data_IF_034609507803
#
_entry.id   IF_034609507803
#
_cell.length_a   1.000
_cell.length_b   1.000
_cell.length_c   1.000
_cell.angle_alpha   90.00
_cell.angle_beta   90.00
_cell.angle_gamma   90.00
#
_symmetry.space_group_name_H-M   'P 1'
#
loop_
_entity.id
_entity.type
_entity.pdbx_description
1 polymer ?
#
# COMPACT_ATOMS: atom_id res chain seq x y z
N UNK A 1 -11.37 -1.32 0.28
CA UNK A 1 -9.47 -1.48 0.44
C UNK A 1 -8.71 -0.91 0.11
N UNK A 2 -7.52 -0.40 0.30
CA UNK A 2 -6.17 0.14 -0.14
C UNK A 2 -5.42 -0.60 -0.36
N UNK A 3 -4.45 -0.32 -1.59
CA UNK A 3 -3.78 -1.07 -2.18
C UNK A 3 -3.01 -0.35 -3.55
N UNK A 4 -1.78 -0.69 -4.10
CA UNK A 4 -1.44 -0.11 -5.44
C UNK A 4 -1.94 -0.57 -6.79
N UNK A 5 -2.18 0.54 -7.49
CA UNK A 5 -2.86 -0.12 -8.95
C UNK A 5 -2.20 -0.84 -9.56
N UNK A 6 -0.96 -1.01 -9.90
CA UNK A 6 -0.06 -2.11 -10.54
C UNK A 6 -0.20 -3.31 -9.85
N UNK A 7 -0.33 -3.66 -8.35
CA UNK A 7 -1.16 -5.28 -8.27
C UNK A 7 -1.98 -5.91 -8.61
N UNK A 8 -3.11 -4.93 -8.71
CA UNK A 8 -4.21 -5.25 -10.07
C UNK A 8 -3.92 -5.45 -11.59
N UNK A 9 -2.69 -5.49 -12.13
CA UNK A 9 -2.30 -5.86 -13.36
C UNK A 9 -1.75 -7.60 -13.58
N UNK A 10 -2.45 -7.88 -14.77
CA UNK A 10 -2.14 -9.03 -14.92
C UNK A 10 -0.37 -8.91 -15.37
N UNK A 11 0.46 -9.45 -15.35
CA UNK A 11 1.82 -9.68 -15.67
C UNK A 11 1.99 -9.78 -17.26
N UNK A 12 1.47 -10.61 -17.69
CA UNK A 12 1.19 -11.09 -19.30
C UNK A 12 0.69 -10.09 -19.86
N UNK A 13 -0.87 -9.74 -19.99
CA UNK A 13 -1.49 -8.94 -20.94
C UNK A 13 -1.09 -7.50 -20.19
N UNK A 14 -0.10 -6.98 -19.55
CA UNK A 14 -0.40 -5.97 -18.65
C UNK A 14 -1.70 -5.04 -19.04
N UNK A 15 -2.74 -5.58 -18.78
CA UNK A 15 -4.08 -5.06 -18.35
C UNK A 15 -4.54 -5.09 -17.08
N UNK A 16 -5.21 -4.51 -16.85
CA UNK A 16 -6.20 -4.67 -15.02
C UNK A 16 -6.83 -6.09 -15.29
N UNK A 17 -6.96 -6.61 -14.07
CA UNK A 17 -7.65 -8.33 -13.57
C UNK A 17 -8.90 -7.46 -13.90
N UNK A 18 -9.71 -8.58 -13.93
CA UNK A 18 -11.44 -8.21 -13.55
C UNK A 18 -11.65 -8.42 -11.86
N UNK A 19 -12.40 -7.24 -11.81
CA UNK A 19 -12.71 -6.91 -10.19
C UNK A 19 -12.92 -8.35 -9.64
N UNK A 20 -13.61 -9.31 -9.59
CA UNK A 20 -14.24 -10.77 -9.53
C UNK A 20 -13.56 -11.62 -9.61
N UNK A 21 -12.04 -11.36 -9.97
CA UNK A 21 -10.89 -12.30 -9.51
C UNK A 21 -9.79 -11.75 -8.55
N UNK A 22 -10.33 -10.76 -7.73
CA UNK A 22 -9.14 -9.97 -6.93
C UNK A 22 -9.82 -10.47 -5.26
N UNK A 23 -9.35 -11.59 -4.71
CA UNK A 23 -9.30 -12.14 -3.22
C UNK A 23 -8.97 -11.33 -2.50
N UNK A 24 -9.71 -11.07 -1.45
CA UNK A 24 -8.72 -10.13 -0.03
C UNK A 24 -8.62 -11.19 1.13
N UNK A 25 -7.47 -11.43 1.67
CA UNK A 25 -7.45 -12.32 2.93
C UNK A 25 -7.37 -11.61 4.31
N UNK A 26 -8.39 -11.06 5.29
CA UNK A 26 -7.55 -10.73 6.62
C UNK A 26 -6.95 -10.94 6.79
N UNK A 27 -5.77 -11.41 7.74
CA UNK A 27 -5.19 -11.78 8.76
C UNK A 27 -4.51 -13.43 8.13
N UNK A 28 -4.13 -13.23 7.09
CA UNK A 28 -3.76 -14.71 6.20
C UNK A 28 -2.51 -14.68 7.26
N UNK A 29 -2.43 -16.33 7.44
CA UNK A 29 -1.06 -17.06 7.73
C UNK A 29 -1.57 -18.78 7.38
N UNK A 30 -0.30 -19.00 6.71
CA UNK A 30 -0.57 -20.58 6.31
C UNK A 30 -1.53 -21.13 5.68
N UNK A 31 -2.39 -20.55 5.14
CA UNK A 31 -3.68 -21.15 4.36
C UNK A 31 -5.13 -20.77 5.24
N UNK A 32 -4.98 -20.18 6.20
CA UNK A 32 -5.90 -19.63 7.19
C UNK A 32 -5.87 -18.53 6.57
N UNK A 33 -7.35 -17.90 6.77
CA UNK A 33 -7.74 -16.31 7.26
C UNK A 33 -8.72 -16.16 7.88
N UNK A 34 -8.79 -14.77 8.41
CA UNK A 34 -10.07 -14.64 9.15
C UNK A 34 -11.02 -14.04 9.54
N UNK A 35 -10.93 -13.56 7.51
CA UNK A 35 -11.65 -12.99 7.00
C UNK A 35 -11.54 -13.23 5.59
N UNK A 36 -12.46 -13.15 4.31
CA UNK A 36 -12.40 -13.35 2.94
C UNK A 36 -13.39 -12.45 2.41
N UNK A 37 -13.13 -11.43 1.26
CA UNK A 37 -13.57 -10.82 0.16
C UNK A 37 -13.41 -10.93 -0.64
N UNK A 38 -14.46 -10.83 -1.80
CA UNK A 38 -14.11 -10.40 -3.23
C UNK A 38 -14.19 -8.72 -3.52
N UNK A 39 -13.09 -8.69 -4.96
CA UNK A 39 -13.54 -6.78 -5.12
C UNK A 39 -14.89 -7.43 -5.94
N UNK A 40 -15.46 -6.35 -6.07
CA UNK A 40 -16.71 -6.04 -6.75
C UNK A 40 -16.25 -5.13 -7.59
N UNK A 41 -15.88 -3.90 -7.63
CA UNK A 41 -15.15 -3.05 -8.03
C UNK A 41 -14.01 -2.62 -7.74
N UNK A 42 -13.13 -1.35 -8.81
CA UNK A 42 -12.13 -0.66 -8.38
C UNK A 42 -11.79 0.53 -8.61
N UNK A 43 -11.22 1.18 -8.03
CA UNK A 43 -11.13 2.70 -8.97
C UNK A 43 -9.00 2.74 -9.06
N UNK A 44 -8.93 3.60 -10.05
CA UNK A 44 -7.43 3.90 -9.70
C UNK A 44 -7.03 5.24 -9.75
N UNK A 45 -5.63 5.29 -9.22
CA UNK A 45 -5.03 6.73 -9.41
C UNK A 45 -5.84 7.16 -10.96
N UNK A 46 -5.99 8.63 -10.68
CA UNK A 46 -6.16 9.39 -12.47
C UNK A 46 -4.77 8.90 -13.19
N UNK A 47 -5.19 8.65 -14.26
CA UNK A 47 -4.43 9.07 -15.44
C UNK A 47 -3.10 7.71 -15.29
N UNK A 48 -3.59 6.81 -14.10
CA UNK A 48 -2.32 4.98 -14.09
C UNK A 48 -2.65 4.42 -15.25
N UNK A 49 -1.56 4.57 -16.31
CA UNK A 49 -1.40 3.31 -17.53
C UNK A 49 -0.79 2.22 -16.64
N UNK A 50 -2.18 0.99 -16.89
CA UNK A 50 -1.19 -0.20 -16.71
C UNK A 50 -0.45 -1.10 -17.60
N UNK A 51 -0.10 -0.38 -18.78
CA UNK A 51 0.88 -0.86 -19.69
C UNK A 51 2.04 -0.42 -19.42
N UNK A 52 2.05 0.85 -18.84
CA UNK A 52 3.39 1.56 -18.27
C UNK A 52 3.77 1.69 -16.81
N UNK A 53 2.69 0.81 -16.24
CA UNK A 53 3.09 1.06 -14.44
C UNK A 53 2.56 2.55 -13.86
N UNK A 54 2.31 3.47 -14.69
CA UNK A 54 2.82 4.33 -13.81
C UNK A 54 1.74 5.38 -14.58
N UNK A 55 1.93 7.39 -14.04
CA UNK A 55 2.78 7.97 -13.59
C UNK A 55 2.79 7.30 -11.72
N UNK A 56 3.83 6.94 -11.60
CA UNK A 56 4.07 6.55 -9.88
C UNK A 56 3.09 7.06 -8.77
N UNK A 57 3.16 8.65 -8.83
CA UNK A 57 1.61 9.25 -7.65
C UNK A 57 0.14 8.46 -8.28
N UNK A 58 -0.12 8.40 -9.19
CA UNK A 58 -1.36 7.55 -9.90
C UNK A 58 -1.74 5.78 -9.35
N UNK A 59 -0.03 5.34 -9.03
CA UNK A 59 -0.29 4.11 -8.39
C UNK A 59 -0.86 3.65 -7.38
N UNK A 60 -2.28 3.79 -7.27
CA UNK A 60 -2.68 3.23 -5.83
C UNK A 60 -4.29 2.82 -6.59
N UNK A 61 -5.12 2.30 -5.63
CA UNK A 61 -6.10 1.68 -6.15
C UNK A 61 -7.00 1.42 -4.77
N UNK A 62 -8.41 1.82 -5.11
CA UNK A 62 -9.46 1.16 -3.73
C UNK A 62 -9.98 0.25 -4.20
N UNK A 63 -10.75 -0.52 -3.89
CA UNK A 63 -11.04 -2.10 -3.84
C UNK A 63 -12.67 -1.69 -3.20
N UNK A 64 -13.37 -1.87 -3.75
CA UNK A 64 -14.89 -2.17 -3.70
C UNK A 64 -15.44 -3.62 -3.12
N UNK A 65 -15.65 -4.38 -1.72
CA UNK A 65 -15.96 -5.38 -1.13
C UNK A 65 -16.76 -6.23 -1.46
N UNK A 66 -17.10 -7.53 -1.94
CA UNK A 66 -18.48 -7.61 -1.48
C UNK A 66 -19.08 -7.99 -0.41
N UNK A 67 -18.28 -8.21 1.01
CA UNK A 67 -18.23 -8.22 2.41
C UNK A 67 -17.67 -6.90 3.20
N UNK A 68 -18.03 -6.62 4.36
CA UNK A 68 -16.73 -6.14 5.30
C UNK A 68 -15.71 -7.11 5.64
N UNK A 69 -14.86 -6.38 6.04
CA UNK A 69 -13.74 -7.48 6.46
C UNK A 69 -13.36 -7.25 7.63
N UNK A 70 -13.32 -5.43 7.75
CA UNK A 70 -12.81 -5.30 9.06
C UNK A 70 -13.95 -4.96 10.23
N UNK A 71 -13.50 -4.92 11.44
CA UNK A 71 -14.39 -4.36 12.79
C UNK A 71 -14.01 -2.55 12.61
N UNK A 72 -15.21 -1.85 13.37
CA UNK A 72 -14.65 0.11 13.16
C UNK A 72 -13.27 -0.03 13.59
N UNK A 73 -12.80 -0.60 15.13
CA UNK A 73 -11.41 -0.50 15.52
C UNK A 73 -10.41 -1.31 15.09
N UNK A 74 -10.78 -2.32 14.15
CA UNK A 74 -9.57 -2.45 13.26
C UNK A 74 -9.29 -1.84 11.90
N UNK A 75 -9.68 -0.64 11.45
CA UNK A 75 -9.32 0.19 10.34
C UNK A 75 -8.66 1.45 10.44
N UNK A 76 -7.44 1.38 9.89
CA UNK A 76 -6.62 2.58 10.32
C UNK A 76 -6.90 3.47 9.81
N UNK A 77 -6.70 4.96 9.99
CA UNK A 77 -7.11 5.72 9.30
C UNK A 77 -6.10 6.63 8.33
N UNK A 78 -6.50 7.15 7.35
CA UNK A 78 -5.75 7.70 6.25
C UNK A 78 -5.13 8.72 6.89
N UNK A 79 -3.20 9.05 6.88
CA UNK A 79 -3.09 10.29 7.30
C UNK A 79 -3.58 11.38 6.37
N UNK A 80 -4.22 12.57 7.13
CA UNK A 80 -4.58 13.81 6.50
C UNK A 80 -3.03 14.84 6.33
N UNK A 81 -2.20 14.79 6.89
CA UNK A 81 -0.99 15.88 6.14
C UNK A 81 -0.08 14.94 5.83
N UNK A 82 1.21 15.37 5.62
CA UNK A 82 2.34 15.05 5.22
C UNK A 82 3.27 15.23 6.79
N UNK A 83 3.52 13.87 7.47
CA UNK A 83 4.43 13.50 8.67
C UNK A 83 5.84 14.24 8.51
N UNK A 84 6.47 14.83 9.70
CA UNK A 84 7.51 15.46 9.75
C UNK A 84 8.46 14.22 9.10
N UNK A 85 9.78 15.15 8.72
CA UNK A 85 11.08 14.16 8.25
C UNK A 85 11.57 13.43 9.49
N UNK A 86 11.75 12.02 9.19
CA UNK A 86 11.83 11.27 10.42
C UNK A 86 11.28 10.93 11.29
N UNK A 87 10.01 11.34 10.95
CA UNK A 87 8.81 10.16 11.52
C UNK A 87 9.37 8.78 11.75
N UNK A 88 9.42 8.22 12.75
CA UNK A 88 8.92 6.48 12.71
C UNK A 88 8.35 6.04 12.09
N UNK A 89 8.23 4.67 10.77
CA UNK A 89 7.04 4.33 10.16
C UNK A 89 7.63 2.96 10.23
N UNK A 90 6.22 2.23 9.79
CA UNK A 90 6.39 0.83 9.88
C UNK A 90 5.74 0.44 8.68
N UNK A 91 6.46 -0.82 7.61
CA UNK A 91 5.86 -1.32 7.03
C UNK A 91 5.44 -2.68 6.83
N UNK A 92 4.71 -2.82 6.91
CA UNK A 92 3.77 -4.21 6.93
C UNK A 92 3.28 -4.85 5.57
N UNK A 93 3.64 -6.21 5.31
CA UNK A 93 2.90 -6.19 4.09
C UNK A 93 3.33 -7.72 4.31
N UNK A 94 2.70 -8.82 2.79
CA UNK A 94 3.47 -10.05 2.79
C UNK A 94 4.57 -10.04 1.63
N UNK A 95 5.37 -10.40 1.73
CA UNK A 95 6.78 -10.29 0.68
C UNK A 95 6.85 -11.68 -0.16
N UNK A 96 7.23 -11.28 -1.14
CA UNK A 96 7.52 -12.60 -2.16
C UNK A 96 8.28 -13.90 -1.72
N UNK A 97 9.29 -13.61 -1.03
CA UNK A 97 9.78 -14.55 -0.29
C UNK A 97 8.79 -15.36 1.01
N UNK A 98 8.55 -13.85 2.16
CA UNK A 98 7.23 -14.59 3.05
C UNK A 98 5.79 -14.58 2.44
N UNK A 99 5.13 -14.99 1.32
CA UNK A 99 3.90 -14.92 0.93
C UNK A 99 2.79 -15.12 1.93
N UNK A 100 3.16 -16.48 2.81
CA UNK A 100 2.26 -17.13 4.11
C UNK A 100 2.22 -16.11 5.18
N UNK A 101 3.07 -15.23 5.44
CA UNK A 101 3.43 -15.25 7.07
C UNK A 101 3.55 -13.21 6.46
N UNK A 102 2.78 -12.52 7.41
CA UNK A 102 3.26 -11.35 7.18
C UNK A 102 4.29 -10.68 7.78
N UNK A 103 5.02 -9.97 7.37
CA UNK A 103 6.22 -9.16 8.32
C UNK A 103 5.93 -7.92 8.34
N UNK A 104 6.64 -7.33 9.24
CA UNK A 104 6.75 -5.89 9.78
C UNK A 104 7.60 -5.34 10.29
N UNK A 105 8.82 -4.64 9.39
CA UNK A 105 9.67 -3.64 9.73
C UNK A 105 9.32 -2.46 10.19
N UNK A 106 9.17 -2.59 11.66
CA UNK A 106 9.07 -1.93 13.08
C UNK A 106 10.52 -0.48 12.58
N UNK A 107 11.67 -0.77 12.19
CA UNK A 107 13.19 0.26 12.50
C UNK A 107 13.33 1.14 11.34
N UNK A 108 12.22 1.63 10.88
CA UNK A 108 12.08 2.78 9.72
C UNK A 108 11.39 3.96 10.21
N UNK A 109 11.64 5.04 8.93
CA UNK A 109 11.51 6.10 8.87
C UNK A 109 11.21 7.07 7.94
N UNK A 110 10.93 8.10 7.86
CA UNK A 110 10.43 9.00 7.16
C UNK A 110 11.90 9.66 6.40
N UNK A 111 12.37 9.42 5.08
CA UNK A 111 13.47 10.32 4.25
C UNK A 111 12.75 11.39 3.93
N UNK A 112 11.78 11.55 3.22
CA UNK A 112 11.41 12.82 2.65
C UNK A 112 10.43 12.87 2.03
N UNK A 113 10.48 13.49 0.45
CA UNK A 113 9.53 13.55 -0.63
C UNK A 113 10.21 13.23 -1.74
N UNK A 114 10.07 13.05 -2.93
CA UNK A 114 10.50 12.67 -4.07
C UNK A 114 10.65 14.31 -4.74
N UNK A 115 9.84 15.03 -4.65
CA UNK A 115 9.36 16.39 -4.91
C UNK A 115 8.54 17.32 -3.80
N UNK A 116 8.88 18.41 -4.63
CA UNK A 116 7.72 19.39 -4.24
C UNK A 116 6.19 19.09 -4.84
N UNK A 117 5.24 19.37 -3.73
CA UNK A 117 4.06 19.34 -4.56
C UNK A 117 3.14 18.31 -4.65
N UNK A 118 1.91 17.99 -5.69
CA UNK A 118 0.93 16.64 -5.73
C UNK A 118 1.32 15.86 -6.36
N UNK A 119 2.43 15.57 -6.87
CA UNK A 119 2.96 14.71 -7.47
C UNK A 119 4.14 13.63 -6.68
N UNK A 120 4.72 14.32 -5.34
CA UNK A 120 5.12 13.76 -4.58
C UNK A 120 5.18 12.36 -4.40
N UNK A 121 5.93 11.77 -3.81
CA UNK A 121 6.17 10.21 -2.90
C UNK A 121 6.77 10.66 -1.99
N UNK A 122 6.27 9.53 -1.04
CA UNK A 122 6.68 9.29 -0.05
C UNK A 122 7.82 8.68 0.05
N UNK A 123 9.10 9.04 0.55
CA UNK A 123 10.57 8.28 0.42
C UNK A 123 10.92 7.92 1.84
N UNK A 124 10.93 6.38 2.06
CA UNK A 124 11.13 5.72 3.31
C UNK A 124 12.62 4.76 3.21
N UNK A 125 13.34 4.49 4.36
CA UNK A 125 14.04 3.24 4.37
C UNK A 125 13.78 2.00 4.69
N UNK A 126 12.24 2.00 5.13
CA UNK A 126 11.90 0.46 5.34
C UNK A 126 12.07 -0.69 4.29
N UNK A 127 12.66 -1.58 5.25
CA UNK A 127 12.94 -3.09 4.50
C UNK A 127 11.51 -3.80 3.79
N UNK A 128 11.61 -3.71 2.38
CA UNK A 128 10.63 -4.44 1.81
C UNK A 128 11.73 -5.42 0.72
N UNK A 129 10.61 -6.21 -0.19
CA UNK A 129 11.60 -6.62 -1.15
C UNK A 129 10.22 -6.59 -2.14
N UNK A 130 10.47 -7.45 -3.35
CA UNK A 130 9.40 -7.42 -4.30
C UNK A 130 8.29 -8.08 -3.29
N UNK A 131 7.14 -7.92 -3.74
CA UNK A 131 6.26 -8.18 -2.77
C UNK A 131 5.15 -7.26 -2.31
N UNK A 132 5.73 -6.56 -1.55
CA UNK A 132 5.52 -5.55 -0.49
C UNK A 132 4.73 -4.51 -0.91
N UNK A 133 4.34 -4.61 -2.67
CA UNK A 133 3.74 -3.50 -3.22
C UNK A 133 2.43 -3.81 -2.76
N UNK A 134 1.85 -2.23 -2.79
CA UNK A 134 0.19 -2.42 -2.11
C UNK A 134 0.29 -2.68 -0.09
N UNK A 135 1.38 -2.78 0.17
CA UNK A 135 1.20 -3.14 1.32
C UNK A 135 1.32 -1.54 2.01
N UNK A 136 0.30 -1.06 3.75
CA UNK A 136 0.67 0.13 3.96
C UNK A 136 2.07 0.51 4.83
N UNK A 137 2.79 1.78 4.17
CA UNK A 137 3.31 2.28 5.27
C UNK A 137 2.72 2.96 6.05
N UNK A 138 3.26 2.96 7.86
CA UNK A 138 2.28 3.25 8.25
C UNK A 138 2.71 4.73 9.61
N UNK A 139 2.70 5.85 9.75
CA UNK A 139 3.14 6.73 10.78
C UNK A 139 2.44 6.44 11.93
N UNK A 140 3.06 5.99 13.01
CA UNK A 140 2.59 6.41 14.26
C UNK A 140 2.42 7.91 14.73
N UNK A 141 1.44 8.30 15.05
CA UNK A 141 1.14 9.80 15.57
C UNK A 141 0.93 10.29 16.98
N UNK A 142 1.56 11.90 17.23
CA UNK A 142 1.56 12.06 17.88
C UNK A 142 1.10 11.58 19.22
N UNK A 143 -0.67 10.90 19.27
CA UNK A 143 -1.19 10.07 20.23
C UNK A 143 -1.19 8.96 20.20
N UNK A 144 -0.20 8.50 19.99
CA UNK A 144 0.15 7.28 20.00
C UNK A 144 -0.52 5.97 18.73
N UNK A 145 -1.17 6.78 18.45
CA UNK A 145 -2.17 5.80 17.13
C UNK A 145 -1.82 5.49 15.97
N UNK A 146 -2.11 4.17 14.96
CA UNK A 146 -1.14 4.13 13.88
C UNK A 146 -2.27 4.73 12.57
N UNK A 147 -1.47 5.43 11.55
CA UNK A 147 -1.77 5.87 10.40
C UNK A 147 -1.61 5.32 9.40
N UNK A 148 -2.24 5.16 8.28
CA UNK A 148 -1.67 4.85 7.13
C UNK A 148 -0.94 6.45 6.43
N UNK A 149 0.36 6.11 6.40
CA UNK A 149 1.23 7.30 5.40
C UNK A 149 1.49 7.22 4.53
N UNK A 150 0.83 5.57 3.99
CA UNK A 150 1.17 6.09 2.00
C UNK A 150 0.92 4.58 1.94
N UNK A 151 1.04 4.41 0.49
CA UNK A 151 0.68 2.83 -0.05
C UNK A 151 2.46 2.35 -0.72
N UNK A 152 2.76 1.23 -0.55
CA UNK A 152 3.97 0.96 -1.06
C UNK A 152 3.90 0.87 -2.82
N UNK A 153 4.73 1.35 -3.15
CA UNK A 153 4.70 1.60 -4.75
C UNK A 153 5.71 1.05 -4.78
N UNK A 154 7.35 1.63 -4.53
CA UNK A 154 8.75 1.10 -5.34
C UNK A 154 9.39 0.88 -4.28
N UNK A 155 10.38 -0.09 -4.46
CA UNK A 155 11.32 -0.76 -3.69
C UNK A 155 12.45 -0.70 -4.50
N UNK A 156 13.56 -0.46 -3.91
CA UNK A 156 14.91 -0.33 -4.70
C UNK A 156 15.38 -2.11 -4.25
N UNK A 157 16.34 -2.06 -5.54
CA UNK A 157 16.47 -3.75 -5.54
C UNK A 157 17.60 -4.16 -4.16
N UNK A 158 18.73 -3.29 -3.93
CA UNK A 158 19.98 -3.57 -2.71
C UNK A 158 19.77 -2.95 -1.83
N UNK A 159 18.91 -1.72 -1.36
CA UNK A 159 19.13 -1.16 -0.23
C UNK A 159 17.64 -0.58 0.50
N UNK A 160 17.79 -0.83 1.33
CA UNK A 160 16.69 -0.75 2.24
C UNK A 160 16.00 0.99 2.07
N UNK A 161 15.05 1.10 0.81
CA UNK A 161 15.07 2.41 0.11
C UNK A 161 13.48 2.29 -0.56
N UNK A 162 12.38 2.97 -0.07
CA UNK A 162 11.40 2.75 -0.87
C UNK A 162 10.55 3.83 -1.20
N UNK A 163 9.33 3.75 -1.94
CA UNK A 163 8.77 5.29 -2.65
C UNK A 163 7.15 4.48 -2.23
N UNK A 164 6.79 5.22 -1.79
CA UNK A 164 5.22 5.19 -1.31
C UNK A 164 3.78 6.06 -2.00
N UNK A 165 2.89 6.18 -2.62
CA UNK A 165 2.00 7.01 -2.42
C UNK A 165 1.25 7.96 -1.17
N UNK A 166 1.56 9.15 -1.23
CA UNK A 166 1.63 9.69 0.30
C UNK A 166 -0.53 9.67 0.69
N UNK A 167 -1.05 9.07 1.41
CA UNK A 167 -2.35 8.68 1.49
C UNK A 167 -3.25 10.54 1.63
N UNK A 168 -2.33 11.40 2.09
CA UNK A 168 -3.14 12.52 1.91
C UNK A 168 -3.50 12.66 0.45
N UNK A 169 -3.29 12.29 -0.48
CA UNK A 169 -2.85 12.42 -1.84
C UNK A 169 -4.07 11.63 -2.25
N UNK A 170 -4.35 10.56 -1.60
CA UNK A 170 -5.11 9.52 -2.29
C UNK A 170 -6.95 10.50 -1.91
N UNK A 171 -7.97 10.00 -3.01
CA UNK A 171 -9.14 10.45 -3.03
C UNK A 171 -10.10 9.54 -3.18
N UNK A 172 -10.87 8.91 -1.91
CA UNK A 172 -11.58 7.96 -1.91
C UNK A 172 -12.69 8.40 -2.45
#
# INVERSE_FOLDING_TARGET
MLTAAHCLVAPRSRAFVQPGTIHVLLGYDRGKARGHARAVAYRTGPGFDPAKGGPAPADWAILTLDAALGTPGGILPLLAAPPAPRTPLMLGGYQQDRPEVILADHDCRLLGFSAAGPGAMLLHDCAGTRGSSGAPVLARGPDGGWAIAGIASRVAASVALGAAVPAWTIRP
#
